data_IF_780140896745
#
_entry.id   IF_780140896745
#
_cell.length_a   1.000
_cell.length_b   1.000
_cell.length_c   1.000
_cell.angle_alpha   90.00
_cell.angle_beta   90.00
_cell.angle_gamma   90.00
#
_symmetry.space_group_name_H-M   'P 1'
#
loop_
_entity.id
_entity.type
_entity.pdbx_description
1 polymer ?
#
# COMPACT_ATOMS: atom_id res chain seq x y z
N UNK A 1 9.18 29.18 2.54
CA UNK A 1 9.50 27.65 2.58
C UNK A 1 10.40 27.20 3.29
N UNK A 2 11.27 27.12 4.27
CA UNK A 2 12.77 26.71 4.42
C UNK A 2 13.18 25.54 3.63
N UNK A 3 13.84 25.61 3.06
CA UNK A 3 14.80 24.73 1.90
C UNK A 3 15.14 23.43 2.85
N UNK A 4 15.75 24.13 4.01
CA UNK A 4 16.63 22.95 4.69
C UNK A 4 15.42 21.92 5.56
N UNK A 5 14.55 22.38 5.28
CA UNK A 5 13.54 21.42 6.09
C UNK A 5 13.06 19.82 5.67
N UNK A 6 13.20 19.61 4.32
CA UNK A 6 13.32 18.19 3.73
C UNK A 6 14.46 17.83 3.18
N UNK A 7 15.78 17.73 3.93
CA UNK A 7 16.70 16.94 3.56
C UNK A 7 16.72 15.23 3.92
N UNK A 8 17.38 14.50 3.20
CA UNK A 8 17.34 13.32 3.20
C UNK A 8 17.61 13.03 4.73
N UNK A 9 18.72 12.96 5.37
CA UNK A 9 18.90 12.60 6.38
C UNK A 9 17.60 13.44 7.62
N UNK A 10 16.98 14.31 7.36
CA UNK A 10 15.42 14.55 8.22
C UNK A 10 14.76 13.44 7.94
N UNK A 11 14.36 13.25 6.48
CA UNK A 11 13.61 12.28 6.15
C UNK A 11 13.75 11.21 7.25
N UNK A 12 14.87 10.45 6.60
CA UNK A 12 15.17 9.32 7.22
C UNK A 12 15.05 9.30 8.88
N UNK A 13 15.41 9.98 9.48
CA UNK A 13 15.32 9.77 10.87
C UNK A 13 13.93 10.36 11.22
N UNK A 14 12.89 10.61 10.35
CA UNK A 14 11.50 10.63 10.46
C UNK A 14 10.98 9.64 10.04
N UNK A 15 11.28 8.39 9.39
CA UNK A 15 10.98 6.93 9.34
C UNK A 15 10.19 6.88 7.68
N UNK A 16 10.87 8.78 7.32
CA UNK A 16 10.39 8.48 5.68
C UNK A 16 11.34 8.35 4.45
N UNK A 17 11.09 8.04 4.04
CA UNK A 17 12.09 7.47 2.32
C UNK A 17 12.57 8.56 1.92
N UNK A 18 14.04 8.99 2.03
CA UNK A 18 14.76 10.11 0.89
C UNK A 18 14.45 10.08 -0.27
N UNK A 19 14.39 9.47 -0.83
CA UNK A 19 14.09 9.40 -2.23
C UNK A 19 12.51 9.63 -2.43
N UNK A 20 11.58 8.89 -2.15
CA UNK A 20 10.06 8.89 -2.64
C UNK A 20 9.61 9.41 -1.92
N UNK A 21 9.82 10.19 -0.20
CA UNK A 21 9.05 11.04 0.49
C UNK A 21 7.89 10.85 0.89
N UNK A 22 7.68 8.92 1.03
CA UNK A 22 6.91 8.37 1.50
C UNK A 22 7.23 7.83 2.48
N UNK A 23 6.27 7.84 4.28
CA UNK A 23 6.70 7.27 5.34
C UNK A 23 5.97 5.68 5.18
N UNK A 24 7.25 4.66 5.68
CA UNK A 24 6.55 3.78 5.87
C UNK A 24 4.98 3.13 6.87
N UNK A 25 5.04 4.34 7.71
CA UNK A 25 4.15 4.04 8.73
C UNK A 25 2.67 3.66 7.75
N UNK A 26 2.38 4.44 6.79
CA UNK A 26 1.02 4.40 6.59
C UNK A 26 0.87 2.65 5.98
N UNK A 27 1.77 1.33 5.82
CA UNK A 27 1.47 0.56 5.35
C UNK A 27 0.53 0.27 6.58
N UNK A 28 0.71 0.64 7.88
CA UNK A 28 -0.11 0.18 8.68
C UNK A 28 -1.59 0.40 8.98
N UNK A 29 -2.17 1.16 8.45
CA UNK A 29 -3.48 1.60 7.96
C UNK A 29 -3.99 0.45 6.90
N UNK A 30 -3.37 0.02 5.80
CA UNK A 30 -3.34 -1.55 4.91
C UNK A 30 -3.67 -2.70 6.51
N UNK A 31 -2.44 -2.47 7.05
CA UNK A 31 -2.55 -4.11 7.61
C UNK A 31 -3.49 -4.02 8.91
N UNK A 32 -4.16 -2.91 9.30
CA UNK A 32 -5.61 -2.96 10.19
C UNK A 32 -6.06 -3.66 9.56
N UNK A 33 -7.09 -3.18 8.49
CA UNK A 33 -8.39 -3.59 7.47
C UNK A 33 -7.78 -5.08 6.81
N UNK A 34 -6.58 -5.52 6.63
CA UNK A 34 -6.36 -6.98 6.47
C UNK A 34 -6.24 -7.87 7.72
N UNK A 35 -5.70 -7.44 8.83
CA UNK A 35 -6.34 -8.58 10.38
C UNK A 35 -7.90 -8.43 10.19
N UNK A 36 -8.24 -7.04 10.46
CA UNK A 36 -10.12 -7.46 10.65
C UNK A 36 -10.77 -8.40 9.66
N UNK A 37 -9.97 -8.41 8.68
CA UNK A 37 -10.99 -9.15 7.56
C UNK A 37 -10.04 -10.63 7.29
N UNK A 38 -8.96 -11.14 8.15
CA UNK A 38 -8.46 -12.31 8.18
C UNK A 38 -9.27 -12.73 9.95
N UNK A 39 -9.78 -12.30 10.19
CA UNK A 39 -10.62 -12.98 11.70
C UNK A 39 -11.93 -12.93 11.55
N UNK A 40 -12.63 -12.34 10.20
CA UNK A 40 -13.79 -12.47 9.79
C UNK A 40 -14.57 -14.45 10.11
N UNK A 41 -13.33 -15.40 9.32
CA UNK A 41 -13.77 -16.76 9.59
C UNK A 41 -14.01 -17.17 10.78
N UNK A 42 -13.31 -17.43 11.41
CA UNK A 42 -12.83 -17.39 13.00
C UNK A 42 -14.09 -16.58 14.05
N UNK A 43 -14.24 -15.45 13.64
CA UNK A 43 -14.62 -14.14 14.27
C UNK A 43 -16.05 -13.53 13.85
N UNK A 44 -16.86 -13.99 13.15
CA UNK A 44 -17.73 -13.38 12.34
C UNK A 44 -18.64 -11.99 12.88
N UNK A 45 -18.26 -11.59 14.12
CA UNK A 45 -19.06 -10.43 14.80
C UNK A 45 -17.52 -9.11 14.82
N UNK A 46 -16.53 -9.48 14.20
CA UNK A 46 -15.22 -9.01 13.60
C UNK A 46 -16.02 -8.42 12.11
N UNK A 47 -17.16 -8.91 11.57
CA UNK A 47 -17.52 -8.21 10.19
C UNK A 47 -17.98 -6.49 10.35
N UNK A 48 -18.85 -6.54 11.48
CA UNK A 48 -18.84 -5.20 11.99
C UNK A 48 -17.94 -4.23 11.89
N UNK A 49 -16.75 -4.75 12.33
CA UNK A 49 -15.30 -3.85 11.80
C UNK A 49 -14.81 -3.40 10.93
N UNK A 50 -15.07 -4.46 9.73
CA UNK A 50 -14.87 -4.27 8.58
C UNK A 50 -15.96 -3.57 8.12
N UNK A 51 -17.06 -3.39 8.17
CA UNK A 51 -18.20 -2.62 7.93
C UNK A 51 -18.55 -0.91 7.93
N UNK A 52 -17.50 -0.91 9.19
CA UNK A 52 -16.67 0.83 9.81
C UNK A 52 -15.94 0.70 9.15
N UNK A 53 -15.14 0.52 8.76
CA UNK A 53 -13.67 0.86 8.24
C UNK A 53 -13.72 1.91 6.79
N UNK A 54 -12.97 2.84 6.80
CA UNK A 54 -12.81 3.93 6.14
C UNK A 54 -11.61 4.05 5.31
N UNK A 55 -11.97 4.32 3.82
CA UNK A 55 -10.32 4.31 3.59
C UNK A 55 -10.11 6.20 4.11
N UNK A 56 -8.72 6.40 4.10
CA UNK A 56 -8.06 7.42 4.61
C UNK A 56 -7.09 7.69 3.37
N UNK A 57 -6.49 9.31 3.28
CA UNK A 57 -5.83 9.28 2.12
C UNK A 57 -4.37 9.66 2.66
N UNK A 58 -3.79 9.66 2.37
CA UNK A 58 -2.25 9.35 2.94
C UNK A 58 -2.04 10.63 4.21
N UNK A 59 -2.95 11.79 3.72
CA UNK A 59 -2.75 13.01 4.72
C UNK A 59 -3.53 12.95 6.12
N UNK A 60 -4.69 12.49 5.88
CA UNK A 60 -5.70 12.00 6.90
C UNK A 60 -5.21 10.94 7.62
N UNK A 61 -4.53 9.68 7.22
CA UNK A 61 -4.05 8.96 8.28
C UNK A 61 -2.86 9.81 9.27
N UNK A 62 -2.09 10.42 8.73
CA UNK A 62 -0.81 11.32 9.61
C UNK A 62 -1.55 11.98 10.26
N UNK A 63 -2.77 12.69 10.10
CA UNK A 63 -3.13 13.63 10.82
C UNK A 63 -3.95 13.05 11.93
N UNK A 64 -4.70 11.72 11.76
CA UNK A 64 -5.36 10.86 12.74
C UNK A 64 -4.34 10.06 13.77
N UNK A 65 -3.46 9.61 12.78
CA UNK A 65 -2.27 9.46 13.89
C UNK A 65 -1.36 10.20 15.14
N UNK A 66 -0.55 9.25 15.92
CA UNK A 66 0.42 10.02 17.31
C UNK A 66 1.59 9.85 16.00
N UNK A 67 2.10 9.68 15.44
CA UNK A 67 3.16 9.37 14.42
C UNK A 67 3.66 11.03 14.56
N UNK A 68 5.41 11.06 15.80
CA UNK A 68 5.76 12.07 15.78
C UNK A 68 5.89 13.11 15.04
N UNK A 69 6.60 13.26 13.42
CA UNK A 69 6.43 13.95 12.64
C UNK A 69 5.98 13.67 11.36
N UNK A 70 4.30 13.41 11.75
CA UNK A 70 3.21 14.19 10.74
C UNK A 70 3.12 15.03 9.61
N UNK A 71 3.85 16.38 10.28
CA UNK A 71 3.71 17.79 9.74
C UNK A 71 4.61 17.28 8.42
N UNK A 72 5.87 16.59 9.06
CA UNK A 72 6.91 16.70 8.11
C UNK A 72 6.80 15.45 6.68
N UNK A 73 6.00 14.10 7.20
CA UNK A 73 5.30 13.54 6.70
C UNK A 73 4.33 13.75 5.12
N UNK A 74 3.45 14.49 5.61
CA UNK A 74 2.74 15.46 5.15
C UNK A 74 3.14 16.51 3.86
N UNK A 75 4.07 17.17 4.50
CA UNK A 75 4.73 18.13 3.55
C UNK A 75 5.39 17.43 2.44
N UNK A 76 6.82 15.87 2.95
CA UNK A 76 7.38 15.62 2.14
C UNK A 76 6.26 14.83 1.06
N UNK A 77 5.07 13.99 1.49
CA UNK A 77 4.28 13.57 0.62
C UNK A 77 3.88 14.71 -0.62
N UNK A 78 3.58 15.98 -0.47
CA UNK A 78 2.82 16.89 -0.97
C UNK A 78 4.45 17.29 -2.13
N UNK A 79 5.44 17.26 -1.62
CA UNK A 79 6.53 17.94 -2.23
C UNK A 79 7.15 16.43 -3.33
N UNK A 80 6.76 15.14 -2.85
CA UNK A 80 7.54 14.33 -3.70
C UNK A 80 7.35 14.16 -5.36
N UNK A 81 8.07 13.67 -6.18
CA UNK A 81 7.51 13.30 -7.41
C UNK A 81 6.14 13.19 -7.39
N UNK A 82 5.52 13.35 -8.51
CA UNK A 82 4.00 13.44 -8.77
C UNK A 82 4.06 11.71 -9.47
N UNK A 83 4.81 11.32 -10.09
CA UNK A 83 4.65 9.98 -10.51
C UNK A 83 4.52 8.78 -9.62
N UNK A 84 5.32 9.27 -8.43
CA UNK A 84 5.29 8.67 -7.17
C UNK A 84 4.17 8.30 -6.43
N UNK A 85 3.36 9.59 -6.34
CA UNK A 85 2.13 10.02 -5.73
C UNK A 85 1.36 9.22 -6.65
N UNK A 86 1.03 9.45 -7.98
CA UNK A 86 0.11 8.74 -8.26
C UNK A 86 0.43 7.17 -8.52
N UNK A 87 1.57 6.60 -8.35
CA UNK A 87 1.57 5.29 -8.39
C UNK A 87 0.74 4.62 -6.71
N UNK A 88 1.28 5.39 -6.04
CA UNK A 88 0.76 5.26 -4.70
C UNK A 88 -0.83 5.43 -4.72
N UNK A 89 -1.23 6.42 -4.89
CA UNK A 89 -2.96 6.31 -5.04
C UNK A 89 -3.21 5.59 -6.18
N UNK A 90 -2.67 5.02 -7.01
CA UNK A 90 -3.36 3.81 -7.92
C UNK A 90 -3.55 2.56 -7.06
N UNK A 91 -2.08 2.58 -6.19
CA UNK A 91 -2.76 1.61 -5.51
C UNK A 91 -3.87 1.43 -4.30
N UNK A 92 -3.74 2.58 -3.96
CA UNK A 92 -4.65 2.79 -2.66
C UNK A 92 -6.25 2.56 -3.44
N UNK A 93 -6.76 3.21 -4.86
CA UNK A 93 -7.84 3.32 -5.56
C UNK A 93 -7.64 1.46 -5.43
N UNK A 94 -6.66 0.90 -6.10
CA UNK A 94 -7.48 -0.74 -5.70
C UNK A 94 -7.64 -1.15 -4.72
N UNK A 95 -6.98 -0.88 -3.40
CA UNK A 95 -7.18 -1.71 -2.26
C UNK A 95 -8.82 -0.94 -1.95
N UNK A 96 -8.93 0.11 -2.11
CA UNK A 96 -10.36 0.68 -1.49
C UNK A 96 -11.61 -0.08 -2.26
N UNK A 97 -11.56 -0.03 -3.50
CA UNK A 97 -12.33 -0.57 -4.58
C UNK A 97 -12.74 -2.12 -4.05
N UNK A 98 -11.53 -2.83 -3.39
CA UNK A 98 -11.19 -4.11 -3.04
C UNK A 98 -12.51 -4.16 -1.82
N UNK A 99 -12.02 -3.20 -1.00
CA UNK A 99 -12.86 -2.98 0.36
C UNK A 99 -13.89 -2.84 0.13
N UNK A 100 -14.31 -2.03 -0.67
CA UNK A 100 -15.84 -1.77 -0.90
C UNK A 100 -16.23 -2.18 -1.45
N UNK A 101 -16.20 -3.84 -2.33
CA UNK A 101 -16.96 -4.60 -2.59
C UNK A 101 -16.97 -5.70 -1.42
N UNK A 102 -15.62 -5.70 -0.78
CA UNK A 102 -16.01 -7.02 0.32
C UNK A 102 -17.15 -7.03 1.66
N UNK A 103 -17.37 -5.05 1.66
CA UNK A 103 -17.99 -4.73 2.57
C UNK A 103 -19.53 -4.28 2.08
N UNK A 104 -19.89 -4.38 0.82
CA UNK A 104 -21.16 -4.70 0.11
C UNK A 104 -21.48 -6.25 0.03
N UNK A 105 -20.59 -7.22 -0.18
CA UNK A 105 -20.98 -8.18 0.08
C UNK A 105 -21.48 -8.77 1.35
N UNK A 106 -20.61 -8.56 2.65
CA UNK A 106 -20.81 -8.88 3.88
C UNK A 106 -22.38 -7.95 4.42
N UNK A 107 -22.84 -6.74 3.87
CA UNK A 107 -23.81 -6.28 4.20
C UNK A 107 -25.36 -7.35 3.66
N UNK A 108 -24.66 -7.95 2.90
CA UNK A 108 -25.80 -8.67 2.03
C UNK A 108 -25.74 -9.95 2.37
N UNK A 109 -24.80 -10.71 2.98
CA UNK A 109 -24.68 -12.21 3.11
C UNK A 109 -24.46 -12.66 4.46
N UNK A 110 -24.30 -13.48 4.93
CA UNK A 110 -23.80 -13.56 6.59
C UNK A 110 -22.79 -13.73 6.62
N UNK A 111 -21.86 -13.34 7.24
CA UNK A 111 -20.36 -13.50 7.49
C UNK A 111 -19.89 -15.09 7.33
N UNK A 112 -20.49 -15.89 8.63
CA UNK A 112 -20.76 -17.50 8.46
C UNK A 112 -20.97 -18.12 7.21
N UNK A 113 -21.22 -17.96 6.24
CA UNK A 113 -21.26 -18.40 4.84
C UNK A 113 -20.24 -18.84 4.54
N UNK A 114 -19.65 -20.35 4.36
CA UNK A 114 -18.57 -20.55 3.47
C UNK A 114 -17.97 -20.09 2.39
N UNK A 115 -19.23 -19.36 1.67
CA UNK A 115 -18.72 -19.66 0.41
C UNK A 115 -18.27 -17.80 0.33
N UNK A 116 -18.73 -17.24 1.45
CA UNK A 116 -18.41 -15.48 1.54
C UNK A 116 -17.04 -15.87 2.37
N UNK A 117 -16.89 -16.34 3.35
CA UNK A 117 -15.51 -16.92 3.73
C UNK A 117 -14.33 -17.19 2.41
N UNK A 118 -14.46 -18.12 1.82
CA UNK A 118 -13.83 -17.97 0.35
C UNK A 118 -13.25 -16.88 -0.62
N UNK A 119 -14.37 -15.64 -0.52
CA UNK A 119 -14.35 -14.71 -1.26
C UNK A 119 -13.71 -13.82 -0.46
N UNK A 120 -14.08 -13.59 1.00
CA UNK A 120 -12.64 -13.34 2.09
C UNK A 120 -11.46 -13.52 1.50
N UNK A 121 -11.00 -15.00 1.83
CA UNK A 121 -9.71 -15.49 1.46
C UNK A 121 -9.47 -14.79 0.60
N UNK A 122 -9.91 -14.78 -1.05
CA UNK A 122 -9.25 -14.87 -2.27
C UNK A 122 -8.95 -13.23 -2.24
N UNK A 123 -9.85 -12.18 -1.98
CA UNK A 123 -9.67 -10.99 -2.12
C UNK A 123 -8.04 -10.78 -1.08
N UNK A 124 -8.24 -11.15 -0.01
CA UNK A 124 -7.08 -11.20 0.96
C UNK A 124 -5.44 -11.43 0.04
N UNK A 125 -5.58 -12.84 -0.51
CA UNK A 125 -4.27 -13.02 -1.22
C UNK A 125 -3.95 -12.78 -2.41
N UNK A 126 -5.18 -12.42 -3.22
CA UNK A 126 -5.26 -11.63 -4.96
C UNK A 126 -5.42 -10.28 -4.93
N UNK A 127 -5.93 -9.84 -4.35
CA UNK A 127 -5.76 -8.42 -3.97
C UNK A 127 -5.02 -7.32 -3.00
N UNK A 128 -5.61 -7.46 -1.59
CA UNK A 128 -5.09 -6.81 -0.28
C UNK A 128 -3.54 -6.89 -0.34
N UNK A 129 -3.28 -8.57 0.15
CA UNK A 129 -1.72 -8.41 0.78
C UNK A 129 -0.87 -8.20 -0.38
N UNK A 130 -1.41 -8.62 -1.81
CA UNK A 130 -0.74 -7.71 -2.64
C UNK A 130 -0.48 -6.29 -2.75
N UNK A 131 -1.50 -5.50 -2.56
CA UNK A 131 -1.70 -4.07 -2.19
C UNK A 131 -0.24 -3.34 -1.53
N UNK A 132 -0.62 -4.06 -0.46
CA UNK A 132 0.23 -4.16 0.16
C UNK A 132 1.59 -3.75 0.18
N UNK A 133 2.04 -4.92 -0.59
CA UNK A 133 3.25 -5.32 -1.01
C UNK A 133 3.68 -4.17 -2.12
N UNK A 134 3.13 -3.73 -3.09
CA UNK A 134 3.01 -2.54 -4.17
C UNK A 134 3.43 -1.33 -3.38
N UNK A 135 2.57 -1.09 -2.21
CA UNK A 135 2.60 -0.13 -1.52
C UNK A 135 4.14 0.35 -0.63
N UNK A 136 4.48 -0.98 -0.21
CA UNK A 136 5.86 -1.11 0.16
C UNK A 136 7.03 -0.70 -0.78
N UNK A 137 6.79 -1.41 -1.78
CA UNK A 137 7.55 -1.38 -3.09
C UNK A 137 7.82 0.06 -3.37
N UNK A 138 6.78 0.88 -3.66
CA UNK A 138 6.51 2.33 -4.10
C UNK A 138 6.84 3.60 -2.74
N UNK A 139 7.00 2.87 -1.91
CA UNK A 139 7.56 3.69 -0.58
C UNK A 139 9.23 3.65 -0.34
N UNK A 140 9.67 1.65 -0.57
CA UNK A 140 11.05 2.03 -0.56
C UNK A 140 11.69 2.20 -1.80
N UNK A 141 11.43 2.87 -2.74
CA UNK A 141 12.09 3.06 -3.84
C UNK A 141 11.97 1.84 -5.22
N UNK A 142 11.42 0.72 -4.60
CA UNK A 142 11.51 -0.18 -5.71
C UNK A 142 10.89 -0.20 -7.07
N UNK A 143 11.33 -0.10 -7.60
CA UNK A 143 11.55 0.34 -9.14
C UNK A 143 9.65 -0.05 -10.24
N UNK A 144 9.19 0.80 -10.25
CA UNK A 144 8.11 0.74 -11.00
C UNK A 144 8.61 0.12 -12.24
N UNK A 145 7.92 -0.84 -12.87
CA UNK A 145 8.19 -1.69 -14.30
C UNK A 145 8.58 -0.50 -15.12
N UNK A 146 9.70 -0.14 -15.47
CA UNK A 146 10.17 0.57 -16.56
C UNK A 146 9.68 0.08 -17.79
N UNK A 147 8.53 0.74 -18.08
CA UNK A 147 7.60 0.66 -19.63
C UNK A 147 8.61 1.51 -20.11
N UNK A 148 9.58 1.49 -20.50
CA UNK A 148 10.53 2.19 -21.32
C UNK A 148 12.11 1.83 -21.65
N UNK A 149 12.58 0.65 -22.06
CA UNK A 149 13.50 0.04 -23.13
C UNK A 149 13.03 -1.05 -24.10
N UNK A 150 12.64 -0.20 -24.72
CA UNK A 150 12.55 -0.84 -26.28
C UNK A 150 14.38 0.10 -26.62
N UNK A 151 14.84 -1.08 -26.71
CA UNK A 151 16.42 -0.74 -26.79
C UNK A 151 17.26 -2.21 -27.15
N UNK A 152 17.15 -2.09 -28.39
CA UNK A 152 17.88 -3.52 -29.49
C UNK A 152 19.58 -3.81 -28.84
N UNK A 153 19.72 -5.00 -28.58
CA UNK A 153 20.47 -5.34 -28.26
C UNK A 153 21.03 -7.31 -28.05
N UNK A 154 20.17 -7.72 -29.50
CA UNK A 154 21.31 -9.19 -29.54
C UNK A 154 22.23 -9.51 -29.69
N UNK A 155 23.15 -10.00 -28.39
CA UNK A 155 24.50 -10.59 -28.95
C UNK A 155 24.50 -11.75 -27.67
N UNK A 156 24.59 -13.47 -27.77
CA UNK A 156 25.02 -14.41 -27.93
C UNK A 156 26.42 -14.30 -27.63
N UNK A 157 26.60 -14.79 -26.60
CA UNK A 157 27.58 -15.53 -26.35
C UNK A 157 27.20 -17.08 -25.39
N UNK A 158 26.88 -18.00 -25.86
CA UNK A 158 26.85 -19.52 -25.39
C UNK A 158 28.13 -20.31 -26.28
N UNK A 159 29.61 -19.81 -25.58
CA UNK A 159 30.47 -20.77 -25.89
C UNK A 159 31.41 -20.71 -24.41
N UNK A 160 31.22 -21.08 -23.53
CA UNK A 160 32.28 -21.77 -22.50
C UNK A 160 31.94 -22.54 -21.58
N UNK A 161 31.26 -24.20 -21.31
CA UNK A 161 30.87 -24.73 -20.73
C UNK A 161 31.42 -25.94 -21.52
N UNK A 162 32.49 -26.26 -21.80
CA UNK A 162 33.26 -27.18 -22.23
C UNK A 162 34.92 -26.99 -23.26
N UNK A 163 35.74 -26.77 -21.83
CA UNK A 163 36.66 -26.39 -21.60
C UNK A 163 37.70 -27.50 -20.67
#
# INVERSE_FOLDING_TARGET
MDEDRLTPERLAAANIHPETWLATDYLNHFNEAIMLIEMVPAMPDCAAEVLEWEPKTYAQHFEDTNFQEKELAIEAYQAADPMVRASFEAVLDEFNACLAALQTMLRESDPANPEVQLLLSSALEETLKPAVSKTSGIIHGGAAPDSATLGDGAQADIDLLFG
#
